data_IF_192935636151
#
_entry.id   IF_192935636151
#
_cell.length_a   1.000
_cell.length_b   1.000
_cell.length_c   1.000
_cell.angle_alpha   90.00
_cell.angle_beta   90.00
_cell.angle_gamma   90.00
#
_symmetry.space_group_name_H-M   'P 1'
#
loop_
_entity.id
_entity.type
_entity.pdbx_description
1 polymer ?
#
# COMPACT_ATOMS: atom_id res chain seq x y z
N UNK A 1 -2.75 23.45 -2.81
CA UNK A 1 -3.31 22.50 -1.58
C UNK A 1 -2.19 21.90 -1.29
N UNK A 2 -2.32 21.71 -0.16
CA UNK A 2 -1.02 20.83 0.27
C UNK A 2 -1.51 19.06 0.37
N UNK A 3 -0.64 18.73 -0.18
CA UNK A 3 -0.75 16.84 0.27
C UNK A 3 0.16 16.79 1.31
N UNK A 4 -0.94 15.84 2.19
CA UNK A 4 -0.20 15.40 3.68
C UNK A 4 0.24 13.77 3.56
N UNK A 5 1.00 13.90 4.35
CA UNK A 5 1.57 12.46 4.05
C UNK A 5 0.69 11.20 4.91
N UNK A 6 0.71 10.25 4.72
CA UNK A 6 0.59 9.11 5.35
C UNK A 6 1.76 8.87 6.88
N UNK A 7 1.07 8.28 7.94
CA UNK A 7 1.61 8.20 9.28
C UNK A 7 3.25 7.06 9.09
N UNK A 8 3.93 7.27 9.43
CA UNK A 8 5.36 6.39 9.47
C UNK A 8 6.02 6.39 7.88
N UNK A 9 5.54 7.57 6.78
CA UNK A 9 6.45 7.81 5.30
C UNK A 9 7.82 7.97 6.07
N UNK A 10 7.78 9.20 6.74
CA UNK A 10 9.15 9.65 7.60
C UNK A 10 10.24 8.84 7.77
N UNK A 11 9.35 7.50 8.35
CA UNK A 11 10.52 7.13 9.08
C UNK A 11 10.53 5.64 8.12
N UNK A 12 10.35 5.17 6.88
CA UNK A 12 10.83 4.55 5.66
C UNK A 12 12.53 4.53 5.41
N UNK A 13 13.20 3.42 4.96
CA UNK A 13 14.49 3.56 5.17
C UNK A 13 14.39 4.36 3.69
N UNK A 14 16.01 4.97 4.03
CA UNK A 14 16.30 6.05 2.75
C UNK A 14 16.66 4.65 2.02
N UNK A 15 16.63 3.61 1.46
CA UNK A 15 17.04 2.64 1.08
C UNK A 15 15.85 2.18 0.45
N UNK A 16 16.04 2.00 -0.72
CA UNK A 16 14.45 1.99 -1.72
C UNK A 16 14.55 0.50 -2.19
N UNK A 17 15.14 -0.48 -1.88
CA UNK A 17 15.79 -1.38 -1.80
C UNK A 17 14.61 -2.62 -0.87
N UNK A 18 14.98 -2.02 0.43
CA UNK A 18 14.08 -2.36 1.56
C UNK A 18 12.25 -2.45 1.48
N UNK A 19 11.53 -3.47 1.72
CA UNK A 19 10.77 -3.52 1.26
C UNK A 19 9.53 -2.93 2.22
N UNK A 20 8.52 -1.76 1.67
CA UNK A 20 7.63 -1.05 2.13
C UNK A 20 6.24 -1.66 2.77
N UNK A 21 5.64 -1.99 4.18
CA UNK A 21 4.25 -2.67 4.60
C UNK A 21 4.10 -1.22 5.03
N UNK A 22 2.77 -1.67 4.21
CA UNK A 22 1.33 -0.25 4.72
C UNK A 22 0.22 -1.38 5.00
N UNK A 23 -0.62 -0.78 6.12
CA UNK A 23 -1.56 -1.46 6.53
C UNK A 23 -2.43 -0.67 6.32
N UNK A 24 -3.65 -1.21 5.72
CA UNK A 24 -5.00 -0.49 5.21
C UNK A 24 -6.10 -0.80 5.44
N UNK A 25 -7.29 -0.40 5.91
CA UNK A 25 -8.29 -0.57 6.69
C UNK A 25 -8.83 0.02 8.14
N UNK A 26 -9.93 -0.05 8.57
CA UNK A 26 -10.18 0.45 9.81
C UNK A 26 -9.57 -0.13 10.42
N UNK A 27 -9.12 -0.94 10.61
CA UNK A 27 -8.23 -1.32 11.88
C UNK A 27 -6.29 -1.55 12.00
N UNK A 28 -5.99 -0.57 10.60
CA UNK A 28 -4.92 -0.60 10.23
C UNK A 28 -4.02 0.51 10.99
N UNK A 29 -4.19 0.42 12.26
CA UNK A 29 -4.01 1.17 13.30
C UNK A 29 -3.33 -0.02 14.05
N UNK A 30 -4.16 -0.32 14.39
CA UNK A 30 -3.64 -1.79 15.72
C UNK A 30 -2.93 -2.59 14.76
N UNK A 31 -2.92 -2.93 13.56
CA UNK A 31 -1.98 -3.82 13.28
C UNK A 31 -0.87 -3.29 13.13
N UNK A 32 -0.27 -1.64 12.71
CA UNK A 32 1.09 -1.23 12.49
C UNK A 32 1.69 -1.34 13.82
N UNK A 33 0.57 -1.14 15.33
CA UNK A 33 0.86 -1.06 16.62
C UNK A 33 1.66 -2.83 17.11
N UNK A 34 0.88 -3.25 16.58
CA UNK A 34 1.41 -4.78 16.99
C UNK A 34 2.52 -5.43 16.45
N UNK A 35 2.52 -5.01 15.01
CA UNK A 35 3.78 -5.62 13.67
C UNK A 35 4.95 -4.67 14.33
N UNK A 36 5.04 -3.15 15.54
CA UNK A 36 6.23 -2.41 15.92
C UNK A 36 6.52 -3.12 17.13
N UNK A 37 5.50 -3.40 17.79
CA UNK A 37 5.39 -3.87 19.48
C UNK A 37 6.08 -5.55 19.41
N UNK A 38 5.66 -6.51 18.38
CA UNK A 38 5.63 -7.68 17.90
C UNK A 38 6.68 -8.09 17.34
N UNK A 39 5.94 -8.07 15.74
CA UNK A 39 6.53 -8.34 14.77
C UNK A 39 8.07 -8.32 13.91
N UNK A 40 8.22 -6.55 13.99
CA UNK A 40 9.07 -6.04 13.65
C UNK A 40 10.35 -6.39 14.46
N UNK A 41 10.07 -6.39 15.67
CA UNK A 41 11.19 -6.65 16.72
C UNK A 41 11.51 -7.75 16.78
N UNK A 42 10.55 -8.93 16.10
CA UNK A 42 11.39 -10.58 15.75
C UNK A 42 11.83 -10.79 14.43
N UNK A 43 11.43 -9.66 13.73
CA UNK A 43 12.34 -9.52 12.52
C UNK A 43 13.28 -8.75 12.20
N UNK A 44 13.60 -8.19 13.22
CA UNK A 44 14.85 -7.46 13.28
C UNK A 44 14.32 -5.95 12.83
N UNK A 45 13.68 -5.66 12.37
CA UNK A 45 12.48 -4.67 11.59
C UNK A 45 12.17 -3.92 12.19
N UNK A 46 13.07 -2.29 12.82
CA UNK A 46 12.65 -1.38 13.84
C UNK A 46 11.81 -0.70 12.60
N UNK A 47 11.05 -0.65 11.46
CA UNK A 47 10.99 0.44 10.91
C UNK A 47 9.55 0.63 11.12
N UNK A 48 8.66 1.19 11.47
CA UNK A 48 7.77 1.67 11.97
C UNK A 48 6.45 1.51 10.08
N UNK A 49 6.06 0.76 10.04
CA UNK A 49 4.84 0.07 8.62
C UNK A 49 4.01 1.45 8.41
N UNK A 50 3.90 1.97 7.13
CA UNK A 50 2.87 2.97 6.66
C UNK A 50 1.54 2.43 7.66
N UNK A 51 0.30 3.52 8.04
CA UNK A 51 -1.02 2.60 8.34
C UNK A 51 -2.03 3.97 7.30
N UNK A 52 -2.82 3.24 7.15
CA UNK A 52 -4.35 3.74 6.22
C UNK A 52 -5.44 3.57 6.89
N UNK A 53 -5.44 3.79 8.15
CA UNK A 53 -7.14 3.93 9.37
C UNK A 53 -8.05 5.03 8.19
N UNK A 54 -9.56 5.00 8.57
CA UNK A 54 -10.61 5.18 8.03
C UNK A 54 -9.89 6.50 7.63
N UNK A 55 -9.58 7.41 8.74
CA UNK A 55 -9.39 9.00 8.50
C UNK A 55 -8.34 8.89 7.21
N UNK A 56 -7.38 8.24 6.59
CA UNK A 56 -6.43 8.63 5.94
C UNK A 56 -7.24 7.60 4.75
N UNK A 57 -8.13 6.89 4.94
CA UNK A 57 -8.78 6.31 3.36
C UNK A 57 -9.62 7.18 2.84
N UNK A 58 -10.30 8.16 3.80
CA UNK A 58 -11.39 9.14 3.65
C UNK A 58 -10.40 10.38 2.59
N UNK A 59 -9.34 10.43 3.31
CA UNK A 59 -8.47 12.00 2.73
C UNK A 59 -7.83 11.26 1.88
N UNK A 60 -7.64 9.92 1.01
CA UNK A 60 -6.89 9.02 0.33
C UNK A 60 -6.29 9.57 -0.70
N UNK A 61 -7.30 10.01 -1.63
CA UNK A 61 -6.94 11.01 -2.53
C UNK A 61 -5.68 11.55 -2.94
N UNK A 62 -5.64 12.41 -1.73
CA UNK A 62 -4.78 13.69 -1.31
C UNK A 62 -4.10 13.46 -0.05
N UNK A 63 -3.55 12.39 0.07
CA UNK A 63 -2.56 11.68 1.00
C UNK A 63 -1.60 10.64 -0.33
N UNK A 64 -0.27 11.32 0.12
CA UNK A 64 0.72 10.33 -0.17
C UNK A 64 1.08 9.55 0.81
N UNK A 65 1.02 7.95 0.08
CA UNK A 65 1.06 6.60 0.99
C UNK A 65 2.62 5.65 0.92
N UNK A 66 3.16 6.43 -0.04
CA UNK A 66 4.83 5.68 0.27
C UNK A 66 5.69 7.27 -0.12
N UNK A 67 6.95 6.90 -0.68
CA UNK A 67 8.30 7.38 -0.82
C UNK A 67 8.49 7.04 -2.51
N UNK A 68 8.90 7.91 -3.46
CA UNK A 68 9.16 7.42 -4.80
C UNK A 68 10.14 6.55 -4.92
N UNK A 69 10.05 6.40 -5.60
CA UNK A 69 11.19 5.11 -6.47
C UNK A 69 11.48 3.69 -5.53
N UNK A 70 10.49 3.33 -4.64
CA UNK A 70 10.38 2.08 -3.96
C UNK A 70 10.33 1.07 -4.97
N UNK A 71 11.12 -0.30 -4.28
CA UNK A 71 11.45 -1.30 -5.44
C UNK A 71 10.33 -1.98 -4.88
N UNK A 72 10.40 -2.15 -4.02
CA UNK A 72 8.57 -3.69 -3.07
C UNK A 72 7.97 -2.66 -2.06
N UNK A 73 6.86 -3.08 -2.45
CA UNK A 73 5.28 -2.80 -1.56
C UNK A 73 4.73 -3.42 -1.19
N UNK A 74 4.35 -3.98 0.49
CA UNK A 74 3.29 -4.70 0.37
C UNK A 74 2.65 -4.08 1.12
N UNK A 75 0.84 -3.96 0.70
CA UNK A 75 -0.09 -3.33 1.31
C UNK A 75 -1.16 -4.94 2.12
N UNK A 76 -1.09 -4.49 3.46
CA UNK A 76 -1.66 -5.90 3.86
C UNK A 76 -3.24 -5.29 4.34
N UNK A 77 -4.35 -5.89 3.89
CA UNK A 77 -5.52 -5.39 4.83
C UNK A 77 -5.69 -5.67 6.31
N UNK A 78 -5.94 -4.97 7.00
CA UNK A 78 -6.68 -4.90 8.14
C UNK A 78 -8.07 -4.34 8.35
N UNK A 79 -8.69 -4.91 8.13
CA UNK A 79 -9.91 -4.68 8.65
C UNK A 79 -10.84 -4.66 7.23
N UNK A 80 -11.98 -3.77 7.36
CA UNK A 80 -12.60 -3.26 6.11
C UNK A 80 -11.59 -2.28 4.97
N UNK A 81 -11.84 -2.62 3.94
CA UNK A 81 -11.28 -1.89 2.87
C UNK A 81 -12.02 -2.16 1.47
N UNK A 82 -12.78 -0.90 0.91
CA UNK A 82 -13.50 -1.10 -0.36
C UNK A 82 -12.35 -1.11 -2.08
N UNK A 83 -13.32 -1.68 -2.64
CA UNK A 83 -12.45 -1.78 -3.82
C UNK A 83 -11.85 -0.50 -4.64
N UNK A 84 -12.64 0.35 -4.41
CA UNK A 84 -12.12 2.09 -4.43
C UNK A 84 -11.09 2.53 -3.59
N UNK A 85 -11.05 2.07 -2.63
CA UNK A 85 -9.95 2.51 -2.03
C UNK A 85 -8.16 1.59 -2.44
N UNK A 86 -8.60 0.50 -2.78
CA UNK A 86 -7.65 -0.34 -3.18
C UNK A 86 -7.63 -0.28 -4.40
N UNK A 87 -8.02 0.26 -5.16
CA UNK A 87 -7.68 1.13 -6.80
C UNK A 87 -7.01 2.24 -6.32
N UNK A 88 -7.52 3.34 -5.62
CA UNK A 88 -6.80 4.26 -5.47
C UNK A 88 -5.18 4.19 -5.07
N UNK A 89 -5.03 3.01 -3.61
CA UNK A 89 -3.80 2.73 -3.30
C UNK A 89 -2.78 1.93 -4.52
N UNK A 90 -3.37 1.02 -5.52
CA UNK A 90 -2.18 1.01 -6.54
C UNK A 90 -2.29 1.73 -7.30
N UNK A 91 -2.89 2.89 -7.88
CA UNK A 91 -2.84 3.84 -8.35
C UNK A 91 -1.50 4.46 -7.55
N UNK A 92 -1.39 5.17 -6.29
CA UNK A 92 -0.80 5.89 -5.71
C UNK A 92 0.94 5.46 -5.65
N UNK A 93 1.03 3.80 -5.91
CA UNK A 93 1.77 3.04 -5.79
C UNK A 93 2.53 2.93 -6.77
N UNK A 94 1.69 3.18 -8.47
CA UNK A 94 1.92 3.25 -9.43
C UNK A 94 2.92 4.69 -10.36
N UNK A 95 2.48 5.81 -9.23
CA UNK A 95 2.69 7.20 -9.61
C UNK A 95 3.73 7.31 -8.70
N UNK A 96 4.03 6.71 -7.93
CA UNK A 96 5.26 6.88 -6.99
C UNK A 96 6.64 5.73 -7.62
N UNK A 97 6.36 5.44 -8.97
CA UNK A 97 7.41 4.78 -9.48
C UNK A 97 7.84 3.50 -8.75
N UNK A 98 6.84 2.77 -8.48
CA UNK A 98 6.90 1.24 -7.26
C UNK A 98 6.93 0.22 -8.35
N UNK A 99 7.93 -0.70 -8.89
CA UNK A 99 8.39 -1.33 -8.99
C UNK A 99 7.36 -2.77 -8.88
N UNK A 100 7.34 -3.06 -7.77
CA UNK A 100 6.49 -4.52 -7.33
C UNK A 100 5.22 -3.80 -6.05
N UNK A 101 4.43 -4.29 -6.41
CA UNK A 101 3.12 -3.90 -5.59
C UNK A 101 2.23 -5.48 -5.20
N UNK A 102 2.39 -5.63 -4.33
CA UNK A 102 1.24 -6.46 -3.63
C UNK A 102 0.34 -6.71 -2.81
N UNK A 103 -0.89 -7.19 -2.90
CA UNK A 103 -1.99 -6.54 -1.47
C UNK A 103 -2.26 -8.15 -1.02
N UNK A 104 -2.20 -8.16 0.25
CA UNK A 104 -2.39 -9.24 0.98
C UNK A 104 -3.80 -8.68 2.21
N UNK A 105 -4.53 -10.29 1.87
CA UNK A 105 -5.78 -10.07 2.93
C UNK A 105 -5.80 -10.25 4.44
N UNK A 106 -3.95 -10.13 4.80
CA UNK A 106 -4.65 -10.48 6.18
C UNK A 106 -2.56 -10.59 6.40
N UNK A 107 -2.46 -9.68 7.74
CA UNK A 107 -0.92 -9.91 8.14
C UNK A 107 -0.13 -11.28 8.24
N UNK A 108 -0.71 -12.42 8.22
CA UNK A 108 -0.45 -14.00 8.58
C UNK A 108 -0.40 -14.53 7.39
N UNK A 109 -1.21 -13.68 6.39
CA UNK A 109 -1.47 -14.61 4.66
C UNK A 109 -0.02 -14.76 4.17
N UNK A 110 0.42 -16.06 3.71
CA UNK A 110 1.21 -16.47 3.60
C UNK A 110 1.48 -16.22 1.70
N UNK A 111 0.38 -16.11 1.25
CA UNK A 111 0.25 -15.67 -0.09
C UNK A 111 -0.72 -14.24 -0.46
N UNK A 112 0.19 -13.27 -1.15
CA UNK A 112 -0.59 -12.23 -1.61
C UNK A 112 -2.12 -12.80 -2.73
N UNK A 113 -2.71 -12.30 -2.02
CA UNK A 113 -4.08 -12.20 -2.73
C UNK A 113 -4.62 -11.67 -4.37
N UNK A 114 -3.29 -10.27 -4.38
CA UNK A 114 -3.17 -9.98 -5.34
C UNK A 114 -2.05 -9.21 -6.03
N UNK A 115 -1.45 -9.60 -6.63
CA UNK A 115 -0.08 -8.95 -7.25
C UNK A 115 -1.01 -8.06 -8.58
N UNK A 116 0.03 -6.96 -8.12
CA UNK A 116 -0.40 -5.39 -8.45
C UNK A 116 0.77 -5.57 -10.08
N UNK A 117 2.14 -5.93 -9.30
CA UNK A 117 3.66 -5.95 -10.01
C UNK A 117 3.12 -5.85 -12.05
N UNK A 118 2.32 -5.98 -12.10
CA UNK A 118 2.39 -6.26 -13.88
C UNK A 118 1.37 -5.25 -13.98
N UNK A 119 0.49 -4.57 -13.43
CA UNK A 119 -0.81 -3.89 -13.63
C UNK A 119 0.21 -2.34 -13.15
N UNK A 120 1.02 -1.58 -12.43
CA UNK A 120 1.67 -0.32 -11.92
C UNK A 120 2.31 0.15 -12.87
N UNK A 121 2.90 -0.10 -14.06
CA UNK A 121 3.24 0.51 -15.47
C UNK A 121 2.10 1.14 -16.38
N UNK A 122 0.70 0.05 -16.20
CA UNK A 122 -0.30 0.66 -17.16
C UNK A 122 -1.20 1.75 -16.04
N UNK A 123 -1.25 1.63 -14.46
CA UNK A 123 -2.21 2.48 -13.90
C UNK A 123 -1.01 3.89 -13.79
N UNK A 124 -0.04 3.96 -13.67
CA UNK A 124 0.84 5.11 -14.19
C UNK A 124 1.03 5.88 -15.01
N UNK A 125 0.55 5.43 -16.09
CA UNK A 125 -0.06 5.88 -17.68
C UNK A 125 -1.16 6.33 -17.45
N UNK A 126 -2.12 5.35 -17.34
CA UNK A 126 -3.21 6.06 -17.40
C UNK A 126 -3.56 7.36 -16.12
N UNK A 127 -3.00 7.19 -14.89
CA UNK A 127 -3.18 8.66 -13.83
C UNK A 127 -2.15 9.42 -14.44
N UNK A 128 -1.60 9.39 -15.31
CA UNK A 128 -0.32 10.51 -16.13
C UNK A 128 -1.03 11.35 -16.87
N UNK A 129 -1.60 10.23 -17.98
CA UNK A 129 -3.25 10.62 -18.71
C UNK A 129 -4.11 11.64 -18.62
N UNK A 130 -4.33 11.57 -17.27
CA UNK A 130 -5.84 12.42 -16.06
C UNK A 130 -6.88 11.43 -16.44
N UNK A 131 -6.98 10.31 -17.17
CA UNK A 131 -7.50 9.99 -16.85
C UNK A 131 -8.30 9.12 -15.31
N UNK A 132 -8.92 9.78 -14.67
CA UNK A 132 -9.53 9.77 -13.15
C UNK A 132 -8.58 8.51 -12.30
N UNK A 133 -8.32 9.26 -11.23
CA UNK A 133 -7.43 8.44 -10.12
C UNK A 133 -8.07 7.04 -9.73
N UNK A 134 -9.53 7.00 -10.23
CA UNK A 134 -10.01 5.75 -9.70
C UNK A 134 -10.17 4.81 -10.90
N UNK A 135 -8.82 3.77 -11.64
CA UNK A 135 -8.61 3.08 -12.71
C UNK A 135 -9.14 2.06 -12.19
N UNK A 136 -10.29 1.11 -12.93
CA UNK A 136 -11.14 -0.13 -12.71
C UNK A 136 -9.71 -1.23 -12.59
N UNK A 137 -9.29 -1.48 -11.34
CA UNK A 137 -8.19 -2.92 -11.35
C UNK A 137 -8.38 -3.64 -12.28
N UNK A 138 -8.42 -4.69 -13.15
CA UNK A 138 -8.75 -5.69 -13.42
C UNK A 138 -8.30 -6.95 -11.99
N UNK A 139 -9.49 -7.08 -11.42
CA UNK A 139 -9.42 -8.13 -10.07
C UNK A 139 -9.26 -9.61 -11.01
N UNK A 140 -8.23 -10.14 -11.03
CA UNK A 140 -7.66 -11.13 -11.23
C UNK A 140 -8.18 -12.33 -10.17
N UNK A 141 -9.27 -12.76 -10.41
CA UNK A 141 -10.07 -13.75 -9.82
C UNK A 141 -9.32 -14.59 -9.74
N UNK A 142 -8.43 -15.48 -8.73
CA UNK A 142 -7.52 -15.79 -8.88
C UNK A 142 -7.70 -17.38 -9.08
N UNK A 143 -6.96 -17.97 -10.08
CA UNK A 143 -7.43 -19.18 -10.85
C UNK A 143 -7.18 -19.80 -9.29
N UNK A 144 -8.38 -20.53 -9.34
CA UNK A 144 -8.07 -22.16 -8.53
C UNK A 144 -7.38 -22.93 -9.17
N UNK A 145 -5.89 -23.72 -8.61
CA UNK A 145 -5.61 -25.14 -9.16
C UNK A 145 -5.80 -25.72 -7.77
#
# INVERSE_FOLDING_TARGET
>A
MKMKNAPNIKCLPKDKFTEAIIFAGDDAYSHAQHWIESEGKRAGDDVPPVYLGKKQLEELERLNIIDQGRRCVRVIRAGELSETQVSIIATKLALSDVKEARLFNGMFEPQPKENWTDVLPRLREEAERGESIVVNLPVKKGAKA
#
